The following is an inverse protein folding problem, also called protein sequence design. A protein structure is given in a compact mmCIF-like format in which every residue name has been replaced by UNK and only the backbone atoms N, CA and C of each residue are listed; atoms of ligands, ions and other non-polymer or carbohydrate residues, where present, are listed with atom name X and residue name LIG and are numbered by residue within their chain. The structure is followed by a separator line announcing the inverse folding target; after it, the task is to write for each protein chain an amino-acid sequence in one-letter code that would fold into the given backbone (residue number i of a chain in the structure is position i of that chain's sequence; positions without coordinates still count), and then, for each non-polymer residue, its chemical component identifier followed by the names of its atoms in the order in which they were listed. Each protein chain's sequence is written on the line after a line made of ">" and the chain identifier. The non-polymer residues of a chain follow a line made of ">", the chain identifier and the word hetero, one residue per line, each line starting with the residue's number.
data_IF_017144795942
#
_entry.id   IF_017144795942
#
_cell.length_a   1.000
_cell.length_b   1.000
_cell.length_c   1.000
_cell.angle_alpha   90.00
_cell.angle_beta   90.00
_cell.angle_gamma   90.00
#
_symmetry.space_group_name_H-M   'P 1'
#
loop_
_entity.id
_entity.type
_entity.pdbx_description
1 polymer ?
#
# COMPACT_ATOMS: atom_id res chain seq x y z
N UNK A 1 54.70 50.59 46.49
CA UNK A 1 54.21 50.19 47.90
C UNK A 1 52.94 50.84 46.57
N UNK A 2 51.67 50.17 46.55
CA UNK A 2 50.34 50.60 45.77
C UNK A 2 50.04 51.32 44.58
N UNK A 3 49.47 50.16 43.62
CA UNK A 3 48.43 50.52 42.49
C UNK A 3 48.47 51.64 41.47
N UNK A 4 48.40 50.46 40.19
CA UNK A 4 47.84 51.78 39.37
C UNK A 4 47.06 50.22 38.41
N UNK A 5 45.87 50.42 38.54
CA UNK A 5 44.81 49.74 37.84
C UNK A 5 44.58 49.95 36.07
N UNK A 6 44.58 48.82 35.37
CA UNK A 6 43.81 49.19 34.09
C UNK A 6 43.19 47.49 33.42
N UNK A 7 42.00 47.56 32.95
CA UNK A 7 42.22 47.06 32.19
C UNK A 7 41.94 45.62 31.63
N UNK A 8 41.85 44.68 31.97
CA UNK A 8 41.90 43.68 30.48
C UNK A 8 40.57 43.30 30.42
N UNK A 9 39.89 43.49 29.01
CA UNK A 9 38.68 42.99 28.88
C UNK A 9 38.71 41.42 28.51
N UNK A 10 37.55 40.89 29.24
CA UNK A 10 37.34 39.37 28.96
C UNK A 10 36.24 39.39 28.16
N UNK A 11 36.71 39.01 26.38
CA UNK A 11 35.52 38.33 25.72
C UNK A 11 35.45 36.77 25.42
N UNK A 12 34.66 36.32 26.36
CA UNK A 12 34.12 34.99 26.43
C UNK A 12 32.45 34.55 26.01
N UNK A 13 32.52 34.12 24.66
CA UNK A 13 31.26 33.24 24.36
C UNK A 13 30.02 33.29 24.71
N UNK A 14 28.25 33.30 23.25
CA UNK A 14 28.00 31.74 23.56
C UNK A 14 27.94 31.50 21.94
N UNK A 15 28.63 30.25 21.57
CA UNK A 15 27.94 28.75 21.92
C UNK A 15 26.91 28.78 21.09
N UNK A 16 26.98 28.09 19.74
CA UNK A 16 26.25 27.58 19.24
C UNK A 16 24.52 27.48 19.53
N UNK A 17 24.00 28.50 18.31
CA UNK A 17 22.44 27.44 17.69
C UNK A 17 22.82 27.77 16.28
N UNK A 18 22.85 27.00 16.01
CA UNK A 18 23.30 25.57 14.43
C UNK A 18 21.93 24.94 14.59
N UNK A 19 20.62 25.75 14.96
CA UNK A 19 19.13 25.52 14.51
C UNK A 19 19.38 24.21 13.33
N UNK A 20 20.17 23.18 12.72
CA UNK A 20 20.06 22.79 11.53
C UNK A 20 18.83 22.19 11.60
N UNK A 21 17.45 22.92 10.48
CA UNK A 21 16.30 22.11 10.38
C UNK A 21 16.54 21.50 9.42
N UNK A 22 16.53 20.20 10.43
CA UNK A 22 16.57 18.65 9.86
C UNK A 22 15.05 18.51 9.31
N UNK A 23 14.80 18.58 7.69
CA UNK A 23 13.77 18.51 6.99
C UNK A 23 13.50 17.27 6.85
N UNK A 24 12.18 16.84 8.01
CA UNK A 24 11.89 15.85 8.34
C UNK A 24 11.68 15.18 6.72
N UNK A 25 12.42 14.12 6.55
CA UNK A 25 12.39 13.10 5.14
C UNK A 25 11.05 12.77 5.49
N UNK A 26 9.99 12.94 5.10
CA UNK A 26 8.62 12.57 4.72
C UNK A 26 8.68 11.07 4.18
N UNK A 27 9.26 9.82 4.49
CA UNK A 27 9.31 8.77 4.39
C UNK A 27 7.63 8.10 4.23
N UNK A 28 7.26 8.93 3.47
CA UNK A 28 6.19 7.59 2.54
C UNK A 28 6.97 6.98 1.61
N UNK A 29 7.26 5.86 2.51
CA UNK A 29 8.21 4.58 0.88
C UNK A 29 7.98 4.77 -0.04
N UNK A 30 7.53 5.26 -0.81
CA UNK A 30 7.14 5.32 -2.74
C UNK A 30 7.19 3.81 -3.08
N UNK A 31 5.79 3.62 -3.53
CA UNK A 31 5.54 2.30 -3.82
C UNK A 31 5.53 2.96 -5.16
N UNK A 32 6.15 1.97 -5.90
CA UNK A 32 5.87 2.23 -7.75
C UNK A 32 5.70 1.21 -7.92
N UNK A 33 5.11 -0.44 -8.11
CA UNK A 33 5.00 -1.85 -8.46
C UNK A 33 4.49 -2.85 -7.66
N UNK A 34 3.85 -3.61 -7.84
CA UNK A 34 3.00 -4.43 -7.41
C UNK A 34 3.98 -6.07 -7.79
N UNK A 35 3.66 -6.67 -7.35
CA UNK A 35 4.46 -8.17 -7.54
C UNK A 35 3.04 -8.91 -7.86
N UNK A 36 2.50 -9.06 -8.91
CA UNK A 36 1.20 -9.38 -9.57
C UNK A 36 1.30 -11.03 -9.61
N UNK A 37 2.56 -11.71 -9.89
CA UNK A 37 2.61 -13.48 -10.09
C UNK A 37 3.72 -13.36 -9.90
N UNK A 38 4.48 -14.49 -9.73
CA UNK A 38 5.85 -14.87 -9.25
C UNK A 38 5.77 -17.02 -9.81
N UNK A 39 6.52 -17.26 -10.52
CA UNK A 39 6.97 -18.37 -10.62
C UNK A 39 8.44 -18.81 -11.06
N UNK A 40 9.43 -19.47 -9.81
CA UNK A 40 10.93 -19.24 -10.20
C UNK A 40 11.78 -18.23 -9.25
N UNK A 41 12.19 -18.10 -9.45
CA UNK A 41 13.77 -17.32 -8.41
C UNK A 41 14.07 -15.78 -8.50
N UNK A 42 14.22 -15.19 -7.52
CA UNK A 42 14.19 -13.25 -8.22
C UNK A 42 15.28 -12.96 -6.94
N UNK A 43 16.01 -12.29 -7.31
CA UNK A 43 17.23 -11.34 -6.47
C UNK A 43 16.30 -10.01 -6.71
N UNK A 44 16.45 -9.36 -5.35
CA UNK A 44 16.08 -10.37 -4.19
C UNK A 44 14.59 -10.87 -4.42
N UNK A 45 14.67 -12.50 -3.12
CA UNK A 45 13.64 -12.87 -3.41
C UNK A 45 12.48 -12.02 -3.06
N UNK A 46 11.41 -12.17 -4.17
CA UNK A 46 10.24 -11.46 -3.79
C UNK A 46 9.14 -12.73 -3.38
N UNK A 47 8.19 -11.81 -3.48
CA UNK A 47 6.87 -12.68 -2.95
C UNK A 47 5.30 -11.94 -4.01
N UNK A 48 4.29 -12.86 -4.00
CA UNK A 48 3.34 -12.59 -4.95
C UNK A 48 2.50 -11.35 -3.89
N UNK A 49 1.84 -10.46 -4.41
CA UNK A 49 0.91 -8.95 -3.19
C UNK A 49 2.07 -8.47 -2.83
N UNK A 50 3.79 -8.91 -3.27
CA UNK A 50 5.11 -7.94 -2.53
C UNK A 50 4.84 -6.27 -3.47
N UNK A 51 4.70 -5.34 -2.29
CA UNK A 51 4.99 -3.86 -2.66
C UNK A 51 6.43 -3.65 -3.31
N UNK A 52 6.69 -2.83 -4.62
CA UNK A 52 8.27 -2.66 -4.72
C UNK A 52 8.16 -1.46 -4.69
N UNK A 53 9.19 -0.91 -4.03
CA UNK A 53 9.74 0.52 -4.23
C UNK A 53 10.90 1.22 -5.29
N UNK A 54 10.58 2.20 -5.89
CA UNK A 54 11.60 2.57 -7.01
C UNK A 54 12.95 2.23 -6.68
N UNK A 55 13.70 2.50 -7.76
CA UNK A 55 15.24 2.07 -7.73
C UNK A 55 15.64 0.68 -7.31
N UNK A 56 14.55 -0.40 -7.12
CA UNK A 56 14.58 -1.75 -7.01
C UNK A 56 14.97 -1.90 -8.24
N UNK A 57 16.32 -2.66 -8.04
CA UNK A 57 16.76 -3.56 -9.27
C UNK A 57 16.30 -4.87 -9.01
N UNK A 58 15.75 -6.19 -9.59
CA UNK A 58 15.57 -7.21 -9.64
C UNK A 58 15.76 -8.01 -10.81
N UNK A 59 16.77 -9.14 -10.29
CA UNK A 59 17.34 -9.71 -11.18
C UNK A 59 16.18 -11.13 -11.68
N UNK A 60 15.60 -11.35 -12.48
CA UNK A 60 14.55 -12.69 -12.44
C UNK A 60 15.47 -13.80 -12.75
N UNK A 61 15.38 -15.25 -12.77
CA UNK A 61 16.32 -15.96 -12.79
C UNK A 61 16.21 -16.65 -14.32
N UNK A 62 16.71 -17.05 -15.34
CA UNK A 62 16.41 -17.68 -16.49
C UNK A 62 15.74 -18.74 -16.04
N UNK A 63 14.34 -18.74 -17.20
CA UNK A 63 13.43 -19.40 -16.95
C UNK A 63 12.05 -19.18 -15.54
N UNK A 64 13.09 -17.90 -14.83
CA UNK A 64 11.65 -17.84 -13.71
C UNK A 64 10.41 -16.59 -14.66
N UNK A 65 9.18 -16.56 -13.70
CA UNK A 65 8.34 -15.26 -14.17
C UNK A 65 8.18 -14.60 -13.18
N UNK A 66 8.48 -13.34 -13.54
CA UNK A 66 7.75 -12.24 -12.69
C UNK A 66 7.20 -11.63 -13.56
N UNK A 67 5.39 -11.12 -13.13
CA UNK A 67 4.15 -10.38 -13.39
C UNK A 67 4.28 -8.87 -12.32
N UNK A 68 4.78 -7.70 -13.08
CA UNK A 68 4.47 -6.45 -12.39
C UNK A 68 3.73 -5.83 -12.58
N UNK A 69 2.24 -4.96 -12.11
CA UNK A 69 1.69 -4.03 -11.90
C UNK A 69 2.63 -2.87 -11.45
N UNK A 70 2.92 -1.33 -12.68
CA UNK A 70 3.55 -0.76 -12.05
C UNK A 70 2.11 0.54 -12.23
N UNK A 71 2.21 1.35 -11.32
CA UNK A 71 1.18 2.18 -10.22
C UNK A 71 1.10 3.26 -11.37
N UNK A 72 2.01 3.97 -11.61
CA UNK A 72 2.25 5.41 -12.39
C UNK A 72 1.31 5.14 -13.85
N UNK A 73 1.67 4.02 -14.48
CA UNK A 73 1.70 3.68 -15.69
C UNK A 73 0.51 2.70 -15.95
N UNK A 74 0.01 2.06 -14.82
CA UNK A 74 -0.99 1.04 -14.68
C UNK A 74 -1.00 0.00 -15.34
N UNK A 75 0.31 -0.65 -16.24
CA UNK A 75 0.37 -1.26 -17.09
C UNK A 75 1.02 -2.52 -15.87
N UNK A 76 0.65 -3.93 -16.85
CA UNK A 76 1.33 -5.13 -16.14
C UNK A 76 2.55 -5.80 -17.33
N UNK A 77 3.40 -5.52 -16.73
CA UNK A 77 4.75 -6.36 -17.51
C UNK A 77 4.84 -7.14 -17.22
N UNK A 78 5.45 -8.48 -17.79
CA UNK A 78 5.53 -9.93 -17.69
C UNK A 78 7.16 -10.02 -17.94
N UNK A 79 7.93 -10.64 -17.11
CA UNK A 79 9.55 -11.11 -17.58
C UNK A 79 9.98 -12.58 -17.60
N UNK A 80 10.78 -12.49 -18.44
CA UNK A 80 11.14 -14.24 -17.82
C UNK A 80 12.17 -14.60 -18.37
N UNK A 81 13.07 -13.62 -17.61
CA UNK A 81 14.66 -13.64 -17.33
C UNK A 81 15.44 -11.92 -17.62
N UNK A 82 16.55 -12.37 -17.05
CA UNK A 82 17.30 -10.68 -16.87
C UNK A 82 16.85 -9.79 -15.81
N UNK A 83 17.37 -9.02 -16.04
CA UNK A 83 17.44 -7.94 -14.71
C UNK A 83 16.33 -6.53 -15.20
N UNK A 84 15.53 -6.26 -14.17
CA UNK A 84 14.34 -5.10 -13.84
C UNK A 84 14.67 -4.08 -13.43
N UNK A 85 14.73 -2.36 -13.47
CA UNK A 85 14.82 -1.70 -12.64
C UNK A 85 13.35 -1.01 -12.34
N UNK A 86 12.76 -0.95 -11.50
CA UNK A 86 11.38 -0.30 -11.08
C UNK A 86 12.23 1.13 -10.92
N UNK A 87 11.10 2.03 -11.65
CA UNK A 87 11.87 4.17 -11.21
C UNK A 87 10.28 3.98 -10.55
N UNK A 88 9.59 5.54 -10.93
CA UNK A 88 8.79 6.24 -10.42
C UNK A 88 7.84 6.17 -11.20
N UNK A 89 8.49 6.55 -12.70
CA UNK A 89 7.42 6.73 -14.26
C UNK A 89 7.79 5.39 -14.75
N UNK A 90 8.04 3.93 -14.55
CA UNK A 90 7.82 3.34 -15.23
C UNK A 90 9.18 2.03 -14.74
N UNK A 91 8.94 0.59 -15.72
CA UNK A 91 10.14 -0.44 -15.69
C UNK A 91 10.51 -0.24 -16.86
N UNK A 92 12.22 -0.23 -16.48
CA UNK A 92 13.55 -0.06 -17.20
C UNK A 92 14.11 -1.35 -17.06
N UNK A 93 14.09 -2.39 -18.38
CA UNK A 93 13.94 -3.52 -18.88
C UNK A 93 14.82 -4.17 -19.78
N UNK A 94 15.73 -3.24 -19.95
CA UNK A 94 16.64 -3.47 -21.17
C UNK A 94 17.54 -4.55 -21.36
N UNK A 95 18.03 -5.21 -19.99
CA UNK A 95 18.89 -6.47 -20.41
C UNK A 95 17.59 -7.84 -19.76
N UNK A 96 15.69 -7.05 -19.56
CA UNK A 96 15.32 -8.19 -19.37
C UNK A 96 14.50 -9.03 -20.54
N UNK A 97 14.21 -10.31 -20.83
CA UNK A 97 13.15 -11.17 -21.76
C UNK A 97 11.85 -10.04 -21.09
N UNK A 98 11.31 -9.43 -21.65
CA UNK A 98 9.64 -9.15 -21.95
C UNK A 98 8.58 -10.48 -22.93
N UNK A 99 7.97 -10.90 -22.23
CA UNK A 99 7.09 -11.77 -22.42
C UNK A 99 6.15 -11.11 -23.15
N UNK A 100 5.09 -9.96 -21.92
CA UNK A 100 4.26 -9.33 -22.45
C UNK A 100 3.69 -7.90 -21.68
N UNK A 101 3.09 -7.57 -22.65
CA UNK A 101 3.10 -5.54 -21.87
C UNK A 101 1.92 -5.63 -22.00
N UNK A 102 0.86 -5.44 -21.08
CA UNK A 102 -0.43 -5.24 -21.30
C UNK A 102 -0.95 -3.59 -20.33
N UNK A 103 -2.41 -3.52 -20.66
CA UNK A 103 -3.12 -2.46 -19.95
C UNK A 103 -3.48 -3.07 -18.63
N UNK A 104 -3.12 -2.92 -17.37
CA UNK A 104 -3.55 -3.31 -16.04
C UNK A 104 -4.86 -2.23 -15.43
N UNK A 105 -5.17 -2.63 -14.21
CA UNK A 105 -5.91 -1.66 -13.31
C UNK A 105 -5.31 -1.42 -12.96
N UNK A 106 -5.42 0.35 -12.63
CA UNK A 106 -4.80 1.74 -11.56
C UNK A 106 -5.29 1.04 -10.52
N UNK A 107 -4.16 0.86 -9.44
CA UNK A 107 -4.34 0.63 -8.14
C UNK A 107 -5.05 1.56 -7.36
N UNK A 108 -5.97 1.54 -6.78
CA UNK A 108 -6.22 2.75 -5.90
C UNK A 108 -5.98 1.79 -4.19
N UNK A 109 -5.12 3.03 -3.81
CA UNK A 109 -4.36 2.33 -2.47
C UNK A 109 -5.09 2.99 -1.78
N UNK A 110 -5.48 2.85 -0.57
CA UNK A 110 -5.83 2.68 0.75
C UNK A 110 -5.42 2.50 2.06
N UNK A 111 -4.53 3.95 3.14
CA UNK A 111 -3.89 3.58 3.95
C UNK A 111 -4.59 3.08 4.85
N UNK A 112 -4.34 2.56 5.89
CA UNK A 112 -4.95 2.08 7.27
C UNK A 112 -4.22 1.69 8.15
N UNK A 113 -4.30 2.97 9.40
CA UNK A 113 -3.58 2.71 10.50
C UNK A 113 -4.14 2.12 11.10
N UNK A 114 -3.60 1.67 12.14
CA UNK A 114 -4.53 1.00 13.16
C UNK A 114 -4.30 1.12 14.36
N UNK A 115 -3.16 2.29 14.51
CA UNK A 115 -3.35 3.32 15.63
C UNK A 115 -4.05 4.32 15.79
N UNK A 116 -4.90 5.11 16.30
CA UNK A 116 -5.22 6.10 16.52
C UNK A 116 -6.83 6.47 16.47
N UNK A 117 -7.57 6.96 17.14
CA UNK A 117 -9.22 7.63 17.01
C UNK A 117 -9.31 8.34 15.64
N UNK A 118 -9.45 7.83 14.50
CA UNK A 118 -10.13 8.28 13.33
C UNK A 118 -9.12 9.69 13.03
N UNK A 119 -9.86 10.33 11.81
CA UNK A 119 -10.14 9.85 10.56
C UNK A 119 -9.67 9.90 8.91
N UNK A 120 -8.02 9.45 9.57
CA UNK A 120 -7.30 9.64 7.75
C UNK A 120 -6.12 8.31 8.13
N UNK A 121 -6.23 7.63 9.05
CA UNK A 121 -5.45 6.18 9.47
C UNK A 121 -6.43 5.54 10.20
N UNK A 122 -7.46 4.56 9.77
CA UNK A 122 -8.56 3.73 10.35
C UNK A 122 -8.90 2.77 10.41
N UNK A 123 -8.56 1.96 10.22
CA UNK A 123 -9.73 0.79 9.83
C UNK A 123 -10.54 1.33 11.16
N UNK A 124 -11.94 0.71 10.64
CA UNK A 124 -13.17 1.37 11.59
C UNK A 124 -13.04 0.08 12.75
N UNK A 125 -12.46 0.11 13.58
CA UNK A 125 -13.06 -0.65 14.75
C UNK A 125 -14.31 -0.44 15.11
N UNK A 126 -15.37 -1.09 14.46
CA UNK A 126 -16.61 -1.49 14.87
C UNK A 126 -17.67 0.03 15.39
N UNK A 127 -17.09 0.76 15.60
CA UNK A 127 -17.59 2.12 16.52
C UNK A 127 -17.78 3.56 15.86
N UNK A 128 -17.67 3.79 14.64
CA UNK A 128 -17.71 5.33 13.87
C UNK A 128 -18.13 4.91 12.40
N UNK A 129 -19.04 5.24 12.12
CA UNK A 129 -19.65 5.34 10.18
C UNK A 129 -18.83 6.97 9.78
N UNK A 130 -18.01 6.34 8.92
CA UNK A 130 -17.85 7.75 7.69
C UNK A 130 -18.59 8.04 7.23
N UNK A 131 -19.24 9.51 7.65
CA UNK A 131 -20.57 9.97 7.22
C UNK A 131 -20.28 10.49 5.19
N UNK A 132 -19.06 10.73 5.39
CA UNK A 132 -18.22 11.16 4.01
C UNK A 132 -17.92 10.14 2.68
N UNK A 133 -19.26 10.18 1.90
CA UNK A 133 -18.97 9.67 1.17
C UNK A 133 -17.28 9.50 -0.37
N UNK A 134 -16.47 10.72 0.09
CA UNK A 134 -15.43 10.65 0.00
C UNK A 134 -14.29 9.92 0.42
N UNK A 135 -14.54 9.38 1.22
CA UNK A 135 -13.67 8.53 2.40
C UNK A 135 -13.41 7.05 1.75
N UNK A 136 -14.55 7.19 0.62
CA UNK A 136 -14.80 5.08 0.25
C UNK A 136 -14.12 4.95 -0.13
N UNK A 137 -13.15 4.09 -0.31
CA UNK A 137 -12.06 3.38 -1.51
C UNK A 137 -13.40 2.51 -2.08
N UNK A 138 -13.23 2.98 -3.61
CA UNK A 138 -13.99 2.63 -4.90
C UNK A 138 -13.24 1.41 -5.63
N UNK A 139 -13.98 0.56 -5.79
CA UNK A 139 -13.91 -1.03 -6.36
C UNK A 139 -14.45 -1.19 -6.97
N UNK A 140 -14.58 -2.13 -8.30
CA UNK A 140 -15.30 -3.23 -9.07
C UNK A 140 -16.25 -4.04 -8.44
N UNK A 141 -17.02 -4.52 -9.06
CA UNK A 141 -17.95 -5.71 -8.09
C UNK A 141 -16.90 -6.62 -8.17
N UNK A 142 -16.49 -7.39 -8.98
CA UNK A 142 -15.07 -8.43 -9.18
C UNK A 142 -13.78 -7.95 -9.20
N UNK A 143 -13.75 -7.02 -8.43
CA UNK A 143 -12.59 -6.40 -8.15
C UNK A 143 -11.67 -6.99 -7.19
N UNK A 144 -10.35 -7.02 -7.53
CA UNK A 144 -9.20 -7.86 -6.62
C UNK A 144 -8.88 -7.00 -5.70
N UNK A 145 -8.56 -7.45 -4.36
CA UNK A 145 -8.51 -6.44 -3.07
C UNK A 145 -6.83 -7.32 -2.59
N UNK A 146 -6.10 -6.39 -2.73
CA UNK A 146 -4.75 -6.96 -2.23
C UNK A 146 -4.78 -6.13 -0.69
N UNK A 147 -3.87 -7.12 0.22
CA UNK A 147 -3.64 -6.63 1.23
C UNK A 147 -2.09 -6.78 1.71
N UNK A 148 -1.96 -5.41 1.94
CA UNK A 148 -0.32 -4.87 2.07
C UNK A 148 -0.01 -4.66 3.55
N UNK A 149 0.96 -4.39 3.96
CA UNK A 149 1.53 -3.59 4.71
C UNK A 149 1.84 -4.95 6.07
N UNK A 150 2.47 -4.30 6.97
CA UNK A 150 2.95 -4.95 8.24
C UNK A 150 2.32 -6.07 8.37
N UNK A 151 0.94 -5.89 8.78
CA UNK A 151 -0.41 -6.69 8.96
C UNK A 151 -0.91 -7.56 8.51
N UNK A 152 -0.53 -7.30 7.01
CA UNK A 152 -0.68 -7.76 5.82
C UNK A 152 -0.99 -9.63 6.22
N UNK A 153 0.21 -9.66 6.83
CA UNK A 153 0.29 -11.95 7.01
C UNK A 153 -1.25 -12.23 8.48
N UNK A 154 -1.26 -11.62 8.78
CA UNK A 154 -2.54 -11.72 10.09
C UNK A 154 -3.66 -11.83 9.41
N UNK A 155 -4.18 -11.27 8.02
CA UNK A 155 -5.70 -11.11 8.26
C UNK A 155 -6.05 -12.63 7.31
N UNK A 156 -7.66 -13.16 7.88
CA UNK A 156 -7.41 -14.68 7.30
C UNK A 156 -8.86 -15.07 6.48
N UNK A 157 -9.80 -13.46 7.04
CA UNK A 157 -10.96 -13.83 6.01
C UNK A 157 -11.83 -12.77 5.84
N UNK A 158 -12.51 -12.00 4.98
CA UNK A 158 -13.23 -11.13 4.90
C UNK A 158 -14.75 -11.10 4.45
N UNK A 159 -15.56 -10.29 5.11
CA UNK A 159 -17.15 -10.43 5.00
C UNK A 159 -17.08 -9.03 4.25
N UNK A 160 -18.52 -9.20 3.50
CA UNK A 160 -18.76 -8.00 2.96
C UNK A 160 -20.40 -7.31 3.82
N UNK A 161 -20.54 -6.42 3.87
CA UNK A 161 -21.54 -5.91 4.51
C UNK A 161 -22.23 -4.65 3.85
N UNK A 162 -23.68 -4.86 3.78
CA UNK A 162 -24.14 -3.65 2.97
C UNK A 162 -24.00 -1.99 3.82
N UNK A 163 -24.65 -0.82 3.55
CA UNK A 163 -24.80 0.20 4.53
C UNK A 163 -25.33 0.13 6.11
N UNK A 164 -26.37 -0.90 6.18
CA UNK A 164 -27.01 -1.58 7.36
C UNK A 164 -26.24 -2.13 7.99
N UNK A 165 -25.00 -2.54 7.45
CA UNK A 165 -23.86 -3.59 8.34
C UNK A 165 -24.67 -4.99 7.66
N UNK A 166 -25.58 -5.13 7.17
CA UNK A 166 -26.19 -6.71 7.11
C UNK A 166 -25.24 -7.19 5.96
N UNK A 167 -25.20 -8.60 6.37
CA UNK A 167 -23.97 -9.60 5.60
C UNK A 167 -24.42 -9.78 3.83
N UNK A 168 -23.85 -9.06 3.70
CA UNK A 168 -24.11 -9.84 1.74
C UNK A 168 -23.05 -10.75 1.21
N UNK A 169 -21.84 -10.69 1.50
CA UNK A 169 -20.86 -11.94 1.16
C UNK A 169 -20.01 -12.08 2.75
N UNK A 170 -19.86 -13.47 2.92
CA UNK A 170 -19.34 -14.15 4.52
C UNK A 170 -17.90 -15.07 3.98
N UNK A 171 -16.85 -14.83 4.72
CA UNK A 171 -15.96 -16.17 5.32
C UNK A 171 -15.15 -16.12 4.18
N UNK A 172 -14.99 -14.92 3.08
CA UNK A 172 -14.19 -14.67 1.65
C UNK A 172 -13.20 -15.45 2.24
N UNK A 173 -12.37 -16.45 1.66
CA UNK A 173 -10.93 -16.66 2.55
C UNK A 173 -10.14 -15.90 1.69
N UNK A 174 -9.02 -15.45 2.88
CA UNK A 174 -7.70 -14.38 2.02
C UNK A 174 -6.80 -15.47 1.97
N UNK A 175 -6.62 -15.75 -0.18
CA UNK A 175 -5.27 -16.16 0.16
C UNK A 175 -4.35 -15.38 -0.71
N UNK A 176 -2.91 -15.97 -0.32
CA UNK A 176 -1.67 -15.04 -0.34
C UNK A 176 -2.07 -13.57 -0.03
N UNK A 177 -2.90 -13.01 0.60
CA UNK A 177 -2.90 -11.76 0.92
C UNK A 177 -4.15 -10.74 0.34
N UNK A 178 -4.62 -11.82 -0.58
CA UNK A 178 -5.64 -11.40 -1.73
C UNK A 178 -7.17 -11.97 -1.93
N UNK A 179 -8.32 -11.74 -2.26
CA UNK A 179 -9.91 -12.29 -1.93
C UNK A 179 -10.06 -11.07 -3.17
N UNK A 180 -11.11 -12.16 -4.49
CA UNK A 180 -12.33 -11.20 -4.95
C UNK A 180 -13.40 -10.81 -3.87
N UNK A 181 -13.95 -9.93 -4.76
CA UNK A 181 -15.57 -9.85 -4.67
C UNK A 181 -16.43 -10.51 -5.23
N UNK A 182 -17.48 -11.41 -4.93
CA UNK A 182 -18.45 -11.89 -5.47
C UNK A 182 -19.20 -10.92 -6.54
N UNK A 183 -18.91 -10.19 -7.20
CA UNK A 183 -19.68 -9.54 -8.40
C UNK A 183 -20.91 -9.13 -8.15
N UNK A 184 -21.69 -9.46 -7.44
CA UNK A 184 -22.98 -9.20 -7.18
C UNK A 184 -23.87 -8.24 -6.07
N UNK A 185 -22.19 -7.39 -6.09
CA UNK A 185 -22.86 -5.90 -5.58
C UNK A 185 -23.61 -4.73 -6.25
N UNK A 186 -24.73 -4.17 -5.97
CA UNK A 186 -25.08 -3.25 -6.71
C UNK A 186 -24.46 -1.87 -6.90
N UNK A 187 -23.80 -1.24 -7.80
CA UNK A 187 -23.21 -0.54 -8.00
C UNK A 187 -23.51 0.93 -7.22
N UNK A 188 -22.77 1.79 -7.14
CA UNK A 188 -23.52 3.26 -6.59
C UNK A 188 -24.01 3.26 -5.28
N UNK A 189 -23.28 2.35 -4.37
CA UNK A 189 -24.18 1.75 -2.72
C UNK A 189 -22.92 1.85 -2.20
N UNK A 190 -23.21 2.45 -1.00
CA UNK A 190 -22.05 1.82 0.05
C UNK A 190 -22.05 0.88 0.45
N UNK A 191 -20.87 0.10 1.11
CA UNK A 191 -20.16 -1.58 1.59
C UNK A 191 -19.24 -1.24 2.62
N UNK A 192 -19.25 -2.20 3.33
CA UNK A 192 -17.90 -2.38 4.39
C UNK A 192 -17.06 -3.69 3.83
N UNK A 193 -15.76 -3.75 3.57
CA UNK A 193 -15.11 -4.83 3.58
C UNK A 193 -14.65 -5.08 5.11
N UNK A 194 -15.35 -6.03 5.90
CA UNK A 194 -15.00 -6.40 7.47
C UNK A 194 -14.00 -7.53 7.22
N UNK A 195 -12.47 -6.94 7.50
CA UNK A 195 -11.14 -8.04 7.40
C UNK A 195 -10.99 -8.73 8.80
N UNK A 196 -11.02 -9.83 8.99
CA UNK A 196 -10.92 -10.77 10.22
C UNK A 196 -9.23 -11.16 10.00
N UNK A 197 -8.49 -11.01 11.82
CA UNK A 197 -7.75 -11.16 12.05
C UNK A 197 -6.99 -12.31 12.85
N UNK A 198 -5.98 -13.17 12.64
CA UNK A 198 -5.49 -14.05 13.68
C UNK A 198 -5.31 -13.58 15.09
N UNK A 199 -5.78 -13.91 15.87
CA UNK A 199 -5.38 -13.26 16.98
C UNK A 199 -6.23 -11.92 17.51
N UNK A 200 -6.65 -11.42 16.71
CA UNK A 200 -7.90 -10.10 17.25
C UNK A 200 -9.67 -11.03 17.24
N UNK A 201 -10.12 -10.21 17.97
CA UNK A 201 -11.99 -10.43 18.28
C UNK A 201 -12.13 -9.34 17.31
N UNK A 202 -12.25 -8.22 17.31
CA UNK A 202 -12.29 -6.91 16.19
C UNK A 202 -12.39 -6.95 15.27
N UNK A 203 -12.73 -6.98 13.96
CA UNK A 203 -12.62 -6.92 12.42
C UNK A 203 -12.05 -5.28 12.37
N UNK A 204 -11.61 -5.32 11.43
CA UNK A 204 -10.98 -3.83 10.38
C UNK A 204 -11.93 -3.95 9.19
N UNK A 205 -13.19 -2.64 9.57
CA UNK A 205 -13.74 -2.49 9.04
C UNK A 205 -13.46 -1.52 7.56
N UNK A 206 -13.45 -1.92 6.34
CA UNK A 206 -13.21 -0.52 5.30
C UNK A 206 -14.40 0.07 4.59
N UNK A 207 -14.77 1.31 4.42
CA UNK A 207 -15.67 1.45 3.82
C UNK A 207 -15.24 1.59 2.08
N UNK A 208 -16.25 1.11 1.57
CA UNK A 208 -15.54 0.83 -0.34
C UNK A 208 -17.38 1.11 -1.05
N UNK A 209 -16.72 1.70 -2.15
CA UNK A 209 -18.11 2.06 -3.36
C UNK A 209 -17.85 1.51 -4.03
N UNK A 210 -19.22 0.75 -4.62
CA UNK A 210 -18.92 -0.15 -5.96
C UNK A 210 -19.34 0.73 -7.52
N UNK A 211 -18.10 0.61 -8.41
CA UNK A 211 -18.17 1.09 -9.57
C UNK A 211 -18.89 0.42 -10.51
N UNK A 212 -19.94 1.83 -11.04
CA UNK A 212 -20.31 1.18 -12.08
C UNK A 212 -20.23 0.71 -13.58
N UNK A 213 -18.65 0.41 -13.61
CA UNK A 213 -18.24 -0.10 -14.78
C UNK A 213 -17.58 -1.25 -14.42
N UNK A 214 -17.80 -2.29 -15.37
CA UNK A 214 -17.18 -3.05 -16.22
C UNK A 214 -15.20 -3.58 -15.85
N UNK A 215 -15.24 -2.44 -15.20
CA UNK A 215 -13.61 -2.30 -15.40
C UNK A 215 -12.95 -2.79 -14.68
N UNK A 216 -11.62 -3.72 -14.43
CA UNK A 216 -11.43 -4.55 -13.48
C UNK A 216 -10.79 -3.84 -12.72
N UNK A 217 -11.10 -3.97 -11.77
CA UNK A 217 -10.71 -3.05 -10.53
C UNK A 217 -9.46 -3.47 -9.29
N UNK A 218 -8.14 -3.18 -9.06
CA UNK A 218 -7.60 -3.29 -8.01
C UNK A 218 -7.86 -2.25 -6.62
N UNK A 219 -8.45 -3.09 -6.31
CA UNK A 219 -7.97 -1.83 -4.18
C UNK A 219 -6.84 -2.55 -3.95
N UNK A 220 -5.93 -1.74 -3.13
CA UNK A 220 -4.83 -2.01 -2.33
C UNK A 220 -5.34 -1.31 -0.75
N UNK A 221 -5.10 -2.10 0.23
CA UNK A 221 -5.32 -1.82 1.61
C UNK A 221 -4.04 -2.36 2.03
N UNK A 222 -3.14 -1.17 2.34
CA UNK A 222 -2.17 -1.13 3.20
C UNK A 222 -2.47 -1.40 4.71
N UNK A 223 -2.11 -1.81 5.16
CA UNK A 223 -2.47 -2.40 6.44
C UNK A 223 -0.78 -2.00 7.96
N UNK A 224 -0.88 -1.08 7.93
CA UNK A 224 0.33 -0.94 8.99
C UNK A 224 0.09 -0.96 10.30
#
# INVERSE_FOLDING_TARGET
>A
MTKAAALVALILLPAMLGAGLARGANTNSAVAALVMDLTGATKPPLVVHREVAPGTKIAVAPGARLSLLHYATCSIVTFSGGTVKVTEEGLEAAEAHIESRKPGPCPRTHKISLAGPGPLGGGIVSRGIPHDQSQYAEIAPDGLVVITGARSANAVTADVLDSNRMLVDRDIPIHQKSFRLGGALPPRRPYYISIHFRGRSEPVEVPISILASDAKGLLILRLE
#
